data_IF_597010813101
#
_entry.id   IF_597010813101
#
_cell.length_a   1.000
_cell.length_b   1.000
_cell.length_c   1.000
_cell.angle_alpha   90.00
_cell.angle_beta   90.00
_cell.angle_gamma   90.00
#
_symmetry.space_group_name_H-M   'P 1'
#
loop_
_entity.id
_entity.type
_entity.pdbx_description
1 polymer ?
#
# COMPACT_ATOMS: atom_id res chain seq x y z
N UNK A 1 13.80 -11.98 0.43
CA UNK A 1 12.11 -12.18 -0.21
C UNK A 1 11.15 -11.43 0.63
N UNK A 2 11.57 -11.37 2.07
CA UNK A 2 10.56 -10.14 3.04
C UNK A 2 10.46 -8.98 2.73
N UNK A 3 11.79 -8.27 2.14
CA UNK A 3 12.06 -6.76 2.37
C UNK A 3 11.66 -6.22 1.05
N UNK A 4 11.68 -7.07 0.17
CA UNK A 4 11.25 -6.76 -1.60
C UNK A 4 9.43 -7.50 -1.43
N UNK A 5 8.86 -7.86 -0.97
CA UNK A 5 7.71 -7.70 -0.96
C UNK A 5 7.05 -6.67 0.06
N UNK A 6 7.73 -6.56 0.87
CA UNK A 6 7.07 -5.05 1.47
C UNK A 6 7.04 -3.76 0.58
N UNK A 7 8.18 -3.80 0.15
CA UNK A 7 8.20 -2.45 -1.00
C UNK A 7 7.56 -2.57 -1.94
N UNK A 8 7.28 -3.74 -2.86
CA UNK A 8 6.08 -3.97 -3.73
C UNK A 8 4.33 -3.60 -3.23
N UNK A 9 4.34 -3.94 -1.65
CA UNK A 9 3.36 -3.96 -1.27
C UNK A 9 3.02 -2.73 -0.51
N UNK A 10 4.07 -1.71 0.27
CA UNK A 10 4.28 0.12 0.06
C UNK A 10 3.35 0.51 -1.07
N UNK A 11 4.77 0.30 -2.23
CA UNK A 11 4.46 1.30 -3.32
C UNK A 11 2.66 1.03 -4.09
N UNK A 12 2.64 -0.21 -4.21
CA UNK A 12 1.12 -0.74 -4.61
C UNK A 12 0.02 -0.19 -4.08
N UNK A 13 0.71 -0.59 -3.02
CA UNK A 13 -1.24 -0.16 -1.77
C UNK A 13 -0.62 1.67 -1.25
N UNK A 14 0.45 2.15 -1.26
CA UNK A 14 0.28 3.46 -1.68
C UNK A 14 -0.32 4.37 -2.57
N UNK A 15 0.26 3.74 -4.32
CA UNK A 15 -0.29 4.50 -5.18
C UNK A 15 -1.76 4.09 -5.25
N UNK A 16 -2.36 2.99 -4.70
CA UNK A 16 -3.96 2.43 -4.94
C UNK A 16 -4.51 3.18 -3.98
N UNK A 17 -4.16 3.59 -2.51
CA UNK A 17 -4.98 4.53 -1.93
C UNK A 17 -5.15 6.04 -2.68
N UNK A 18 -3.77 6.53 -2.93
CA UNK A 18 -3.68 7.96 -3.84
C UNK A 18 -5.19 7.75 -4.81
N UNK A 19 -4.73 6.96 -6.11
CA UNK A 19 -5.66 6.45 -7.06
C UNK A 19 -7.03 6.36 -6.74
N UNK A 20 -7.50 5.73 -5.23
CA UNK A 20 -8.26 6.03 -4.56
C UNK A 20 -8.98 7.30 -4.28
N UNK A 21 -8.46 7.84 -3.69
CA UNK A 21 -8.55 9.79 -3.12
C UNK A 21 -8.41 10.44 -4.26
N UNK A 22 -8.23 10.46 -5.32
CA UNK A 22 -8.31 11.24 -6.41
C UNK A 22 -9.00 10.73 -7.21
N UNK A 23 -9.75 9.54 -7.50
CA UNK A 23 -10.96 8.80 -8.43
C UNK A 23 -12.41 9.44 -7.51
N UNK A 24 -12.21 9.92 -5.91
CA UNK A 24 -13.07 10.66 -4.98
C UNK A 24 -13.23 11.88 -4.97
N UNK A 25 -12.92 12.27 -6.12
CA UNK A 25 -12.19 13.99 -5.84
C UNK A 25 -12.07 14.56 -4.48
N UNK A 26 -11.46 13.80 -3.63
CA UNK A 26 -11.42 14.49 -2.14
C UNK A 26 -10.18 15.50 -1.37
N UNK A 27 -9.88 15.89 -2.50
CA UNK A 27 -8.60 16.47 -2.66
C UNK A 27 -7.33 15.92 -2.48
N UNK A 28 -6.49 16.76 -2.45
CA UNK A 28 -4.92 16.37 -1.78
C UNK A 28 -4.60 16.04 -0.57
N UNK A 29 -5.49 16.51 0.71
CA UNK A 29 -5.35 16.17 2.15
C UNK A 29 -5.60 14.83 1.66
N UNK A 30 -6.62 14.22 1.69
CA UNK A 30 -7.15 12.86 1.82
C UNK A 30 -6.74 11.93 0.84
N UNK A 31 -6.53 12.39 -0.78
CA UNK A 31 -5.83 11.51 -1.25
C UNK A 31 -4.50 11.46 -0.66
N UNK A 32 -3.63 11.97 0.18
CA UNK A 32 -2.16 11.60 0.80
C UNK A 32 -2.34 11.05 2.27
N UNK A 33 -4.10 10.81 2.94
CA UNK A 33 -4.05 10.25 3.93
C UNK A 33 -4.46 8.61 3.47
N UNK A 34 -5.22 8.69 2.66
CA UNK A 34 -5.31 7.22 1.95
C UNK A 34 -4.51 6.35 0.84
N UNK A 35 -3.01 7.06 0.47
CA UNK A 35 -1.84 6.77 0.44
C UNK A 35 -1.13 6.48 1.26
N UNK A 36 -1.27 6.61 2.65
CA UNK A 36 -0.29 6.82 3.53
C UNK A 36 -1.34 5.39 4.58
N UNK A 37 -2.73 5.32 4.51
CA UNK A 37 -3.39 3.85 4.86
C UNK A 37 -3.09 2.90 3.93
N UNK A 38 -2.78 2.86 2.80
CA UNK A 38 -2.59 1.99 1.91
C UNK A 38 -1.30 1.51 1.67
N UNK A 39 -0.26 2.70 1.59
CA UNK A 39 1.22 2.02 2.28
C UNK A 39 1.55 1.44 3.83
N UNK A 40 0.38 1.31 4.57
CA UNK A 40 0.58 0.79 5.52
C UNK A 40 -0.16 -0.84 5.48
N UNK A 41 -1.08 -0.66 5.24
CA UNK A 41 -2.23 -1.94 4.35
C UNK A 41 -0.94 -2.84 3.81
N UNK A 42 -0.42 -2.27 3.08
CA UNK A 42 0.59 -2.93 1.72
C UNK A 42 1.84 -3.43 2.41
N UNK A 43 2.39 -2.89 3.75
CA UNK A 43 2.87 -3.43 4.69
C UNK A 43 2.80 -4.71 5.16
N UNK A 44 1.73 -4.66 5.76
CA UNK A 44 1.04 -6.25 6.25
C UNK A 44 0.93 -7.32 5.45
N UNK A 45 0.49 -6.55 3.79
CA UNK A 45 0.60 -7.50 3.06
C UNK A 45 1.61 -8.57 2.35
N UNK A 46 2.86 -7.31 2.28
CA UNK A 46 3.88 -7.65 1.42
C UNK A 46 4.42 -8.65 2.50
N UNK A 47 4.46 -8.61 3.93
CA UNK A 47 4.84 -9.19 4.60
C UNK A 47 4.14 -10.75 5.26
N UNK A 48 2.95 -10.43 5.13
CA UNK A 48 2.42 -11.83 5.19
C UNK A 48 2.07 -12.90 3.30
N UNK A 49 2.37 -12.33 2.46
CA UNK A 49 2.76 -12.58 1.24
C UNK A 49 4.04 -13.35 1.19
N UNK A 50 5.41 -12.67 2.23
CA UNK A 50 6.23 -12.91 1.76
C UNK A 50 6.60 -14.51 2.84
N UNK A 51 5.69 -14.15 4.00
CA UNK A 51 5.93 -15.54 5.21
C UNK A 51 5.37 -16.72 4.21
N UNK A 52 4.17 -16.39 3.38
CA UNK A 52 3.90 -17.58 2.76
C UNK A 52 4.60 -18.20 1.35
N UNK A 53 5.43 -17.57 1.19
CA UNK A 53 6.83 -17.50 -0.01
C UNK A 53 7.69 -18.22 0.20
N UNK A 54 8.13 -17.93 1.64
CA UNK A 54 8.77 -18.89 3.07
C UNK A 54 8.95 -19.98 2.94
N UNK A 55 7.51 -20.76 3.19
CA UNK A 55 6.71 -21.95 3.45
C UNK A 55 6.83 -22.72 1.83
#
# INVERSE_FOLDING_TARGET
>A
MTKLCILVGTTVGGYGGWAIGDALDLGFGWAFVLSGVGSVAGVYAGWKLAQKLAE
#
